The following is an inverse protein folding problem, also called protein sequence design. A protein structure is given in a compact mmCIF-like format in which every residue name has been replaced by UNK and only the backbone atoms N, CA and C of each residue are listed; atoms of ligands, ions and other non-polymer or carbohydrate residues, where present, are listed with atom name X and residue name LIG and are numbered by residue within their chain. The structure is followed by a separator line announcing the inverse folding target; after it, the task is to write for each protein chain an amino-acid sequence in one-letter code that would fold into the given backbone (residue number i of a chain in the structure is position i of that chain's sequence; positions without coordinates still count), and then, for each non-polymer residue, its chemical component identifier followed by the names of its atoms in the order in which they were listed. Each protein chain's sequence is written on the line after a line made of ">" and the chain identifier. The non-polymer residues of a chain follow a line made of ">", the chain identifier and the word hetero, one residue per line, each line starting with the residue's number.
data_IF_948972714752
#
_entry.id   IF_948972714752
#
_cell.length_a   1.000
_cell.length_b   1.000
_cell.length_c   1.000
_cell.angle_alpha   90.00
_cell.angle_beta   90.00
_cell.angle_gamma   90.00
#
_symmetry.space_group_name_H-M   'P 1'
#
loop_
_entity.id
_entity.type
_entity.pdbx_description
1 polymer ?
#
# COMPACT_ATOMS: atom_id res chain seq x y z
N UNK A 1 29.84 36.25 -71.95
CA UNK A 1 31.04 37.78 -71.76
C UNK A 1 30.67 38.22 -69.66
N UNK A 2 31.47 38.34 -69.39
CA UNK A 2 31.58 38.98 -67.97
C UNK A 2 31.07 38.76 -66.59
N UNK A 3 31.75 38.62 -65.86
CA UNK A 3 31.57 38.23 -64.08
C UNK A 3 31.48 39.96 -63.51
N UNK A 4 30.57 39.88 -62.61
CA UNK A 4 30.56 40.85 -61.14
C UNK A 4 29.40 40.49 -60.61
N UNK A 5 28.91 39.80 -59.08
CA UNK A 5 29.80 39.65 -57.83
C UNK A 5 29.08 39.09 -56.87
N UNK A 6 30.07 38.57 -55.88
CA UNK A 6 30.41 38.43 -54.75
C UNK A 6 28.81 38.83 -53.76
N UNK A 7 28.32 38.05 -52.96
CA UNK A 7 27.55 38.50 -51.53
C UNK A 7 27.11 37.10 -50.67
N UNK A 8 28.17 36.65 -50.00
CA UNK A 8 27.90 35.53 -49.18
C UNK A 8 27.14 35.97 -48.04
N UNK A 9 26.14 35.07 -47.76
CA UNK A 9 25.69 34.67 -46.50
C UNK A 9 25.02 33.42 -45.93
N UNK A 10 26.24 32.86 -45.42
CA UNK A 10 26.26 31.50 -44.86
C UNK A 10 25.31 31.72 -43.73
N UNK A 11 24.10 31.23 -43.57
CA UNK A 11 23.15 30.81 -42.55
C UNK A 11 23.61 29.54 -42.21
N UNK A 12 23.93 29.40 -41.38
CA UNK A 12 24.34 28.31 -39.99
C UNK A 12 23.39 27.79 -39.53
N UNK A 13 23.00 26.81 -40.03
CA UNK A 13 21.73 26.35 -39.20
C UNK A 13 22.32 25.56 -38.43
N UNK A 14 22.52 25.23 -37.44
CA UNK A 14 23.01 24.83 -36.34
C UNK A 14 21.83 23.91 -35.86
N UNK A 15 21.73 22.52 -36.50
CA UNK A 15 21.35 21.42 -36.17
C UNK A 15 21.35 20.75 -34.15
N UNK A 16 20.78 21.55 -33.30
CA UNK A 16 20.85 21.36 -31.99
C UNK A 16 20.00 19.76 -31.96
N UNK A 17 20.75 19.08 -31.80
CA UNK A 17 21.20 17.49 -31.53
C UNK A 17 21.02 17.42 -29.69
N UNK A 18 20.11 17.22 -29.22
CA UNK A 18 20.11 17.15 -28.10
C UNK A 18 20.63 15.84 -27.58
N UNK A 19 21.86 15.58 -27.40
CA UNK A 19 22.48 14.84 -26.84
C UNK A 19 22.14 13.95 -25.43
N UNK A 20 21.10 13.83 -24.92
CA UNK A 20 20.94 13.52 -23.84
C UNK A 20 22.50 12.31 -23.23
N UNK A 21 23.39 13.32 -22.31
CA UNK A 21 24.52 12.72 -21.86
C UNK A 21 23.56 12.40 -20.15
N UNK A 22 23.24 10.98 -20.41
CA UNK A 22 22.66 10.63 -18.78
C UNK A 22 24.36 10.38 -18.37
N UNK A 23 24.88 11.48 -17.66
CA UNK A 23 25.70 11.06 -16.82
C UNK A 23 25.49 10.34 -15.72
N UNK A 24 25.32 9.54 -15.88
CA UNK A 24 25.98 8.60 -14.49
C UNK A 24 27.17 8.59 -13.94
N UNK A 25 26.58 9.00 -12.66
CA UNK A 25 27.59 9.61 -11.61
C UNK A 25 28.01 8.10 -10.83
N UNK A 26 28.73 7.91 -11.21
CA UNK A 26 29.41 6.19 -10.31
C UNK A 26 29.72 7.00 -9.16
N UNK A 27 28.60 7.08 -8.36
CA UNK A 27 28.72 7.48 -6.96
C UNK A 27 29.01 6.30 -6.49
N UNK A 28 30.12 5.99 -5.73
CA UNK A 28 30.34 4.82 -5.06
C UNK A 28 29.16 4.36 -4.01
N UNK A 29 29.02 3.19 -3.40
CA UNK A 29 27.53 2.59 -2.54
C UNK A 29 28.10 3.58 -1.57
N UNK A 30 27.16 5.02 -1.37
CA UNK A 30 27.68 4.86 0.23
C UNK A 30 27.31 4.32 1.07
N UNK A 31 27.57 4.62 2.62
CA UNK A 31 27.24 3.23 3.57
C UNK A 31 25.47 3.56 3.60
N UNK A 32 24.94 2.29 4.04
CA UNK A 32 23.07 2.96 3.94
C UNK A 32 22.90 3.56 5.10
N UNK A 33 22.53 5.32 4.61
CA UNK A 33 22.31 6.03 6.36
C UNK A 33 20.57 5.11 6.69
N UNK A 34 20.89 5.16 8.00
CA UNK A 34 19.73 4.42 8.92
C UNK A 34 18.44 4.96 8.52
N UNK A 35 17.77 3.43 7.90
CA UNK A 35 16.85 3.19 7.24
C UNK A 35 17.12 2.46 6.26
N UNK A 36 16.05 1.21 6.16
CA UNK A 36 15.34 0.53 4.81
C UNK A 36 13.90 1.16 4.63
N UNK A 37 13.37 1.10 3.55
CA UNK A 37 12.48 1.04 2.59
C UNK A 37 11.90 -0.01 2.28
N UNK A 38 10.74 -0.58 2.78
CA UNK A 38 10.38 -1.60 1.98
C UNK A 38 8.80 -1.65 1.84
N UNK A 39 8.95 -1.87 0.16
CA UNK A 39 7.29 -1.67 -0.57
C UNK A 39 7.30 -3.25 -0.73
N UNK A 40 5.71 -3.56 -0.87
CA UNK A 40 5.34 -4.77 -1.10
C UNK A 40 4.32 -4.65 -2.52
N UNK A 41 4.11 -5.38 -3.36
CA UNK A 41 3.43 -5.88 -4.38
C UNK A 41 2.85 -7.13 -4.74
N UNK A 42 2.16 -7.80 -5.78
CA UNK A 42 1.89 -9.10 -6.44
C UNK A 42 1.15 -9.08 -7.56
N UNK A 43 1.38 -10.39 -7.74
CA UNK A 43 1.03 -10.94 -9.33
C UNK A 43 0.53 -11.81 -9.72
N UNK A 44 -1.29 -11.85 -9.78
CA UNK A 44 -1.37 -10.84 -9.85
C UNK A 44 -1.65 -10.24 -8.82
N UNK A 45 -2.74 -8.81 -8.89
CA UNK A 45 -3.52 -8.35 -7.53
C UNK A 45 -5.00 -8.15 -7.84
N UNK A 46 -5.32 -8.63 -6.92
CA UNK A 46 -4.78 -8.80 -5.57
C UNK A 46 -4.78 -10.43 -5.70
N UNK A 47 -3.88 -10.73 -4.54
CA UNK A 47 -3.46 -12.31 -4.53
C UNK A 47 -4.75 -12.91 -4.67
N UNK A 48 -4.55 -14.55 -5.00
CA UNK A 48 -5.23 -15.43 -4.92
C UNK A 48 -4.94 -16.82 -4.99
N UNK A 49 -5.45 -17.75 -4.41
CA UNK A 49 -5.60 -19.07 -4.02
C UNK A 49 -4.26 -19.33 -5.43
N UNK A 50 -2.99 -19.94 -5.26
CA UNK A 50 -1.99 -20.78 -5.78
C UNK A 50 -0.98 -19.79 -6.02
N UNK A 51 -0.53 -20.20 -7.30
CA UNK A 51 1.29 -19.66 -7.70
C UNK A 51 1.08 -18.24 -7.44
N UNK A 52 1.59 -16.93 -6.87
CA UNK A 52 1.64 -15.89 -7.09
C UNK A 52 2.96 -15.20 -6.94
N UNK A 53 3.54 -14.29 -7.66
CA UNK A 53 4.55 -13.36 -7.57
C UNK A 53 4.50 -12.49 -6.19
N UNK A 54 5.02 -12.54 -5.54
CA UNK A 54 5.27 -10.95 -4.50
C UNK A 54 6.45 -10.27 -5.42
N UNK A 55 7.16 -8.96 -5.19
CA UNK A 55 7.45 -8.49 -6.01
C UNK A 55 7.70 -6.68 -4.29
N UNK A 56 9.19 -7.45 -3.90
CA UNK A 56 9.83 -6.83 -2.78
C UNK A 56 10.51 -5.15 -3.62
N UNK A 57 10.15 -4.15 -3.22
CA UNK A 57 11.51 -3.40 -3.72
C UNK A 57 11.67 -2.61 -2.53
N UNK A 58 13.31 -3.05 -2.56
CA UNK A 58 13.86 -2.12 -0.83
C UNK A 58 14.55 -0.87 -1.54
N UNK A 59 14.32 -0.17 -1.10
CA UNK A 59 15.23 1.39 -1.01
C UNK A 59 16.23 2.04 0.27
N UNK A 60 16.67 2.69 0.03
CA UNK A 60 17.07 3.76 1.09
C UNK A 60 16.32 4.93 1.29
N UNK A 61 16.39 5.60 2.32
CA UNK A 61 15.33 6.92 2.89
C UNK A 61 15.58 7.62 1.70
N UNK A 62 16.39 7.67 0.97
CA UNK A 62 16.15 8.87 -0.13
C UNK A 62 15.30 8.22 -1.73
N UNK A 63 14.88 6.82 -1.57
CA UNK A 63 14.37 6.54 -3.01
C UNK A 63 15.24 5.37 -3.42
N UNK A 64 16.76 5.71 -3.06
CA UNK A 64 17.73 4.88 -4.15
C UNK A 64 17.46 2.75 -3.90
N UNK A 65 17.57 2.50 -4.67
CA UNK A 65 17.54 1.22 -4.73
C UNK A 65 18.59 0.35 -4.36
N UNK A 66 18.58 -0.62 -3.46
CA UNK A 66 19.16 -0.79 -3.08
C UNK A 66 19.74 -2.39 -3.07
N UNK A 67 20.42 -2.57 -3.92
CA UNK A 67 21.26 -4.08 -4.54
C UNK A 67 21.74 -4.94 -3.18
N UNK A 68 21.48 -6.48 -4.09
CA UNK A 68 22.24 -7.08 -3.29
C UNK A 68 21.96 -7.33 -1.88
N UNK A 69 20.82 -7.30 -1.11
CA UNK A 69 20.27 -7.64 0.38
C UNK A 69 19.25 -8.69 0.22
N UNK A 70 19.96 -9.30 2.04
CA UNK A 70 19.68 -10.53 1.88
C UNK A 70 17.62 -10.32 2.80
N UNK A 71 16.85 -10.39 1.50
CA UNK A 71 15.66 -10.28 1.44
C UNK A 71 14.84 -11.69 1.70
N UNK A 72 14.08 -11.56 2.77
CA UNK A 72 12.83 -13.09 3.16
C UNK A 72 11.95 -12.66 3.49
N UNK A 73 11.07 -13.51 2.62
CA UNK A 73 9.46 -13.50 3.22
C UNK A 73 8.89 -14.08 3.75
N UNK A 74 8.10 -14.45 4.37
CA UNK A 74 7.70 -14.89 5.15
C UNK A 74 5.94 -14.46 5.92
N UNK A 75 4.95 -15.64 5.86
CA UNK A 75 3.59 -15.87 5.58
C UNK A 75 2.91 -16.21 6.14
N UNK A 76 2.08 -15.90 6.97
CA UNK A 76 1.08 -16.32 8.13
C UNK A 76 -0.06 -16.34 8.68
N UNK A 77 -0.74 -17.09 7.87
CA UNK A 77 -2.39 -16.96 8.11
C UNK A 77 -2.92 -16.32 9.23
N UNK A 78 -3.73 -15.73 8.98
CA UNK A 78 -4.44 -14.93 10.68
C UNK A 78 -5.59 -15.62 11.28
N UNK A 79 -5.04 -17.32 11.23
CA UNK A 79 -6.19 -18.62 12.14
C UNK A 79 -5.04 -19.23 12.29
N UNK A 80 -4.88 -19.15 13.40
CA UNK A 80 -3.66 -20.13 14.71
C UNK A 80 -3.54 -21.29 13.86
N UNK A 81 -2.37 -21.94 14.14
CA UNK A 81 -1.92 -23.53 13.83
C UNK A 81 -1.20 -23.78 12.86
N UNK A 82 -1.15 -22.58 11.60
CA UNK A 82 -0.21 -23.16 10.70
C UNK A 82 1.30 -22.28 11.20
N UNK A 83 1.91 -23.29 10.14
CA UNK A 83 3.35 -22.80 10.23
C UNK A 83 3.71 -21.70 9.22
N UNK A 84 4.41 -20.70 9.47
CA UNK A 84 4.77 -19.87 8.62
C UNK A 84 4.71 -20.02 6.88
N UNK A 85 4.36 -19.57 5.90
CA UNK A 85 4.91 -19.84 4.60
C UNK A 85 6.21 -19.10 3.93
N UNK A 86 7.07 -19.32 3.24
CA UNK A 86 7.99 -18.66 3.35
C UNK A 86 8.37 -18.89 1.50
N UNK A 87 8.63 -17.30 1.31
CA UNK A 87 8.58 -17.10 -0.66
C UNK A 87 10.33 -18.10 -0.73
N UNK A 88 9.39 -18.51 -1.83
CA UNK A 88 11.20 -18.83 -2.70
C UNK A 88 11.69 -17.25 -3.99
N UNK A 89 12.52 -17.56 -3.72
CA UNK A 89 13.22 -16.31 -4.57
C UNK A 89 13.32 -16.77 -6.21
N UNK A 90 12.84 -16.13 -6.84
CA UNK A 90 13.01 -16.19 -8.10
C UNK A 90 14.24 -15.49 -8.88
N UNK A 91 14.71 -13.86 -8.17
CA UNK A 91 15.45 -13.17 -8.89
C UNK A 91 15.10 -11.80 -8.38
N UNK A 92 16.61 -11.58 -8.53
CA UNK A 92 16.40 -9.58 -8.18
C UNK A 92 17.40 -9.15 -9.50
N UNK A 93 16.49 -7.84 -9.54
CA UNK A 93 16.92 -6.89 -10.16
C UNK A 93 16.90 -5.48 -9.67
N UNK A 94 17.62 -4.05 -9.64
CA UNK A 94 17.27 -2.93 -9.42
C UNK A 94 16.50 -2.66 -8.01
N UNK A 95 16.79 -3.33 -6.81
CA UNK A 95 16.52 -3.21 -5.37
C UNK A 95 15.00 -3.85 -5.81
N UNK A 96 14.28 -4.47 -6.60
CA UNK A 96 13.60 -5.51 -6.74
C UNK A 96 13.59 -6.54 -6.53
N UNK A 97 13.19 -7.36 -5.14
CA UNK A 97 13.09 -9.19 -5.10
C UNK A 97 12.28 -9.46 -5.55
N UNK A 98 12.09 -10.53 -6.34
CA UNK A 98 10.69 -11.36 -6.87
C UNK A 98 10.87 -12.76 -6.05
N UNK A 99 9.79 -12.87 -5.42
CA UNK A 99 9.34 -13.82 -4.66
C UNK A 99 7.89 -15.22 -5.33
N UNK A 100 8.06 -16.37 -5.41
CA UNK A 100 7.39 -17.12 -5.64
C UNK A 100 6.42 -17.63 -4.51
N UNK A 101 5.01 -17.48 -4.42
CA UNK A 101 4.70 -18.05 -3.10
C UNK A 101 3.11 -18.55 -3.85
N UNK A 102 2.90 -20.05 -3.07
CA UNK A 102 2.32 -20.71 -3.06
C UNK A 102 0.76 -20.73 -1.54
N UNK A 103 -0.22 -19.53 -2.44
CA UNK A 103 -1.29 -19.84 -1.18
C UNK A 103 -2.44 -20.91 -1.55
N UNK A 104 -2.04 -21.72 -0.16
CA UNK A 104 -2.72 -22.98 -0.32
C UNK A 104 -4.41 -22.98 0.33
N UNK A 105 -4.52 -21.62 0.56
CA UNK A 105 -6.27 -21.28 0.80
C UNK A 105 -6.29 -19.35 1.42
N UNK A 106 -7.33 -19.49 0.71
CA UNK A 106 -8.64 -18.00 1.19
C UNK A 106 -7.88 -17.55 2.93
N UNK A 107 -7.66 -16.45 2.80
CA UNK A 107 -8.12 -15.30 3.90
C UNK A 107 -7.38 -14.31 4.15
N UNK A 108 -7.25 -14.05 5.53
CA UNK A 108 -5.97 -12.64 5.73
C UNK A 108 -5.20 -13.15 6.18
N UNK A 109 -3.90 -12.60 5.77
CA UNK A 109 -2.38 -13.40 5.70
C UNK A 109 -1.63 -11.93 5.92
N UNK A 110 -0.73 -12.22 7.41
CA UNK A 110 -0.02 -11.41 7.90
C UNK A 110 1.56 -11.32 6.97
N UNK A 111 2.08 -10.61 6.44
CA UNK A 111 3.59 -11.18 5.08
C UNK A 111 4.48 -10.42 6.33
N UNK A 112 5.38 -11.11 6.59
CA UNK A 112 6.82 -10.61 7.25
C UNK A 112 7.79 -10.27 6.05
N UNK A 113 7.98 -8.63 5.53
CA UNK A 113 9.42 -8.70 4.68
C UNK A 113 10.73 -8.56 5.43
N UNK A 114 11.70 -9.56 5.35
CA UNK A 114 12.91 -8.54 6.09
C UNK A 114 14.06 -8.37 5.29
N UNK A 115 14.50 -7.20 5.07
CA UNK A 115 15.30 -7.46 4.44
C UNK A 115 17.00 -6.45 5.36
N UNK A 116 18.19 -7.12 4.78
CA UNK A 116 19.52 -6.88 5.23
C UNK A 116 20.25 -6.50 3.98
N UNK A 117 21.22 -4.86 4.33
CA UNK A 117 21.71 -4.40 3.31
C UNK A 117 22.99 -5.14 3.30
N UNK A 118 23.36 -5.84 4.28
CA UNK A 118 24.77 -6.65 4.48
C UNK A 118 25.13 -6.53 5.76
N UNK A 119 26.24 -7.40 5.91
CA UNK A 119 26.60 -8.29 7.08
C UNK A 119 26.52 -7.30 8.48
N UNK A 120 27.10 -6.22 8.51
CA UNK A 120 27.14 -4.94 9.47
C UNK A 120 26.02 -4.54 9.54
N UNK A 121 24.66 -4.17 8.26
CA UNK A 121 23.67 -3.93 8.96
C UNK A 121 22.44 -4.12 9.78
N UNK A 122 21.46 -3.72 10.46
CA UNK A 122 20.44 -4.00 11.12
C UNK A 122 19.27 -4.66 9.74
N UNK A 123 18.95 -5.94 10.19
CA UNK A 123 17.97 -6.36 10.02
C UNK A 123 16.47 -5.34 9.63
N UNK A 124 15.94 -5.09 8.72
CA UNK A 124 14.02 -4.26 8.63
C UNK A 124 13.70 -5.12 8.15
N UNK A 125 12.35 -5.26 9.32
CA UNK A 125 10.79 -6.62 9.24
C UNK A 125 10.20 -5.48 9.01
N UNK A 126 9.31 -5.40 7.76
CA UNK A 126 7.90 -4.90 7.74
C UNK A 126 6.86 -5.59 7.51
N UNK A 127 5.77 -5.47 8.44
CA UNK A 127 4.90 -6.08 8.03
C UNK A 127 3.36 -5.83 7.12
N UNK A 128 3.06 -6.59 6.32
CA UNK A 128 1.82 -6.29 5.28
C UNK A 128 0.29 -7.14 5.82
N UNK A 129 -0.65 -6.53 5.58
CA UNK A 129 -2.42 -7.45 6.12
C UNK A 129 -2.48 -7.56 4.58
N UNK A 130 -2.74 -8.59 3.94
CA UNK A 130 -2.98 -9.07 2.78
C UNK A 130 -4.16 -10.12 2.70
N UNK A 131 -5.23 -9.97 1.95
CA UNK A 131 -6.14 -11.06 1.94
C UNK A 131 -5.47 -11.74 0.38
N UNK A 132 -6.11 -12.93 0.18
CA UNK A 132 -5.89 -13.72 -0.92
C UNK A 132 -7.48 -14.29 -1.17
N UNK A 133 -7.30 -14.11 -1.70
CA UNK A 133 -9.22 -14.42 -2.75
C UNK A 133 -8.94 -15.79 -3.48
N UNK A 134 -10.01 -16.62 -3.75
CA UNK A 134 -10.36 -17.78 -4.21
C UNK A 134 -10.23 -17.67 -5.37
N UNK A 135 -10.90 -16.49 -5.93
CA UNK A 135 -10.63 -15.98 -7.43
C UNK A 135 -10.40 -14.86 -7.91
N UNK A 136 -10.03 -14.31 -8.97
CA UNK A 136 -9.58 -12.86 -9.26
C UNK A 136 -10.86 -11.88 -8.94
N UNK A 137 -10.52 -11.37 -8.17
CA UNK A 137 -12.25 -10.32 -8.09
C UNK A 137 -11.62 -9.06 -9.13
N UNK A 138 -12.74 -8.95 -9.83
CA UNK A 138 -12.93 -8.14 -11.21
C UNK A 138 -12.52 -6.71 -10.73
N UNK A 139 -11.53 -6.81 -10.98
CA UNK A 139 -10.88 -5.35 -10.37
C UNK A 139 -9.77 -4.64 -11.42
N UNK A 140 -10.91 -3.26 -12.14
CA UNK A 140 -10.03 -2.36 -12.73
C UNK A 140 -8.81 -1.65 -12.67
N UNK A 141 -8.70 -1.34 -11.06
CA UNK A 141 -7.23 -0.79 -11.18
C UNK A 141 -5.89 -1.67 -11.21
N UNK A 142 -5.02 -0.85 -11.29
CA UNK A 142 -3.93 -1.26 -11.68
C UNK A 142 -2.93 -2.00 -10.25
N UNK A 143 -2.49 -2.57 -10.69
CA UNK A 143 -1.48 -3.36 -9.52
C UNK A 143 -1.44 -2.47 -8.08
N UNK A 144 -1.97 -2.70 -7.34
CA UNK A 144 -1.95 -1.88 -6.12
C UNK A 144 -0.17 -2.32 -5.55
N UNK A 145 0.60 -1.12 -4.34
CA UNK A 145 1.37 -1.43 -3.75
C UNK A 145 0.20 -1.94 -2.05
N UNK A 146 0.98 -2.81 -1.25
CA UNK A 146 0.38 -3.19 -0.08
C UNK A 146 0.84 -2.24 1.07
N UNK A 147 0.24 -1.36 1.84
CA UNK A 147 -0.01 -0.74 2.79
C UNK A 147 1.05 -1.70 4.13
N UNK A 148 1.90 -0.88 4.21
CA UNK A 148 2.71 -1.29 5.96
C UNK A 148 1.77 -1.02 7.10
N UNK A 149 1.59 -2.21 7.99
CA UNK A 149 0.87 -1.80 9.08
C UNK A 149 1.52 -0.89 9.93
N UNK A 150 2.70 -0.82 9.58
CA UNK A 150 3.28 -0.03 10.76
C UNK A 150 3.06 1.81 10.15
N UNK A 151 3.19 2.01 8.56
CA UNK A 151 2.04 3.24 8.18
C UNK A 151 0.98 3.87 7.99
N UNK A 152 0.22 2.48 8.92
CA UNK A 152 -1.13 2.78 9.63
C UNK A 152 -1.07 3.32 10.76
N UNK A 153 -0.21 2.60 11.56
CA UNK A 153 -0.30 2.96 12.84
C UNK A 153 0.20 4.17 13.35
N UNK A 154 1.13 4.34 12.85
CA UNK A 154 1.70 5.92 12.40
C UNK A 154 0.91 6.89 12.34
N UNK A 155 0.12 6.75 10.88
CA UNK A 155 -0.86 7.89 10.83
C UNK A 155 -2.14 7.97 11.76
N UNK A 156 -2.32 6.79 12.37
CA UNK A 156 -3.63 6.34 13.22
C UNK A 156 -2.73 7.47 14.64
N UNK A 157 -1.47 7.39 14.97
CA UNK A 157 -0.67 8.06 16.37
C UNK A 157 -0.63 9.65 15.78
N UNK A 158 -1.17 9.77 14.96
CA UNK A 158 -0.89 11.81 15.12
C UNK A 158 -1.81 12.31 15.15
N UNK A 159 -2.67 11.71 15.84
CA UNK A 159 -4.38 12.25 16.83
C UNK A 159 -4.72 11.47 17.60
N UNK A 160 -4.19 10.68 18.24
CA UNK A 160 -5.13 9.13 18.93
C UNK A 160 -6.40 9.89 19.37
N UNK A 161 -6.43 10.91 20.71
CA UNK A 161 -7.47 11.49 21.36
C UNK A 161 -8.56 12.26 20.67
N UNK A 162 -8.19 12.82 19.30
CA UNK A 162 -9.16 13.56 18.83
C UNK A 162 -9.35 12.27 17.40
N UNK A 163 -9.41 11.71 16.89
CA UNK A 163 -9.58 11.01 15.99
C UNK A 163 -9.78 9.64 16.62
N UNK A 164 -11.06 8.92 15.64
CA UNK A 164 -11.38 7.75 16.17
C UNK A 164 -11.37 6.94 14.16
N UNK A 165 -10.62 6.02 14.42
CA UNK A 165 -9.95 5.46 13.31
C UNK A 165 -10.95 4.66 12.79
N UNK A 166 -11.39 4.40 11.50
CA UNK A 166 -11.89 3.11 10.45
C UNK A 166 -10.80 2.57 9.59
N UNK A 167 -10.33 1.52 9.86
CA UNK A 167 -9.50 1.14 8.39
C UNK A 167 -10.26 -0.48 8.67
N UNK A 168 -11.12 -0.30 6.87
CA UNK A 168 -11.69 -1.11 5.99
C UNK A 168 -10.50 -2.17 5.33
N UNK A 169 -10.10 -3.25 5.75
CA UNK A 169 -9.03 -3.77 5.01
C UNK A 169 -9.25 -4.32 3.68
N UNK A 170 -8.43 -4.68 3.31
CA UNK A 170 -8.48 -5.50 1.77
C UNK A 170 -9.35 -7.54 2.40
N UNK A 171 -9.97 -7.60 1.31
CA UNK A 171 -11.03 -9.06 1.92
C UNK A 171 -12.33 -8.54 2.95
N UNK A 172 -12.42 -7.88 3.43
CA UNK A 172 -13.43 -7.14 4.03
C UNK A 172 -14.73 -7.84 3.49
N UNK A 173 -15.18 -7.05 2.26
CA UNK A 173 -16.31 -7.75 1.62
C UNK A 173 -16.72 -9.31 2.04
N UNK A 174 -15.62 -9.94 1.22
CA UNK A 174 -15.47 -11.78 1.09
C UNK A 174 -15.79 -12.08 2.64
N UNK A 175 -15.23 -11.45 3.96
CA UNK A 175 -15.36 -11.80 5.33
C UNK A 175 -16.98 -11.48 5.14
N UNK A 176 -17.59 -10.31 5.09
CA UNK A 176 -18.94 -9.96 5.49
C UNK A 176 -20.16 -11.16 5.08
N UNK A 177 -19.62 -11.13 3.31
CA UNK A 177 -20.50 -12.19 2.76
C UNK A 177 -20.51 -13.70 3.09
N UNK A 178 -19.41 -14.00 3.96
CA UNK A 178 -19.55 -15.08 5.27
C UNK A 178 -20.38 -15.23 6.26
N UNK A 179 -20.75 -14.29 6.76
CA UNK A 179 -21.30 -13.52 7.88
C UNK A 179 -20.76 -13.41 9.11
N UNK A 180 -18.66 -12.60 8.50
CA UNK A 180 -18.21 -12.36 9.44
C UNK A 180 -18.66 -10.77 9.78
N UNK A 181 -18.90 -9.72 10.57
CA UNK A 181 -19.00 -8.10 11.13
C UNK A 181 -17.27 -7.80 11.60
N UNK A 182 -17.36 -6.62 10.66
CA UNK A 182 -16.37 -6.10 10.80
C UNK A 182 -16.44 -4.67 11.52
N UNK A 183 -17.81 -4.00 11.62
CA UNK A 183 -17.97 -2.99 12.04
C UNK A 183 -19.18 -2.98 12.92
N UNK A 184 -19.06 -2.73 14.80
CA UNK A 184 -20.31 -2.80 15.36
C UNK A 184 -21.41 -1.86 14.78
N UNK A 185 -22.55 -1.89 15.34
CA UNK A 185 -23.85 -1.28 15.32
C UNK A 185 -23.78 -0.15 15.89
N UNK A 186 -23.24 0.36 16.78
CA UNK A 186 -22.87 1.71 17.01
C UNK A 186 -21.48 1.73 17.38
N UNK A 187 -21.65 3.32 16.70
CA UNK A 187 -19.89 4.15 16.55
C UNK A 187 -20.41 5.74 16.98
N UNK A 188 -19.19 5.23 18.71
CA UNK A 188 -19.59 6.57 20.23
C UNK A 188 -18.11 7.72 19.74
N UNK A 189 -18.58 9.18 18.90
CA UNK A 189 -17.57 9.95 19.32
C UNK A 189 -18.10 11.18 20.26
N UNK A 190 -16.89 12.09 20.74
CA UNK A 190 -17.46 13.44 21.49
C UNK A 190 -16.63 14.40 21.34
N UNK A 191 -17.74 15.65 21.27
CA UNK A 191 -17.45 16.59 20.41
C UNK A 191 -16.65 17.44 22.14
N UNK A 192 -15.05 18.08 21.52
CA UNK A 192 -14.09 18.65 22.08
C UNK A 192 -13.36 17.29 22.88
N UNK A 193 -13.45 16.01 22.29
CA UNK A 193 -12.73 15.04 22.60
C UNK A 193 -12.05 14.70 20.78
N UNK A 194 -12.81 13.12 21.06
CA UNK A 194 -12.76 12.34 20.10
C UNK A 194 -13.93 12.68 19.11
N UNK A 195 -13.30 13.98 18.20
CA UNK A 195 -14.79 14.51 17.57
C UNK A 195 -14.95 14.49 16.12
N UNK A 196 -13.73 13.33 15.52
CA UNK A 196 -13.34 13.40 14.14
C UNK A 196 -13.30 11.71 13.85
N UNK A 197 -14.49 11.67 12.83
CA UNK A 197 -14.28 10.21 12.14
C UNK A 197 -13.21 9.96 11.31
N UNK A 198 -12.78 9.21 11.36
CA UNK A 198 -11.64 8.90 10.04
C UNK A 198 -12.24 7.58 9.70
N UNK A 199 -12.69 7.27 8.06
CA UNK A 199 -12.90 6.43 7.26
C UNK A 199 -12.29 6.04 6.34
N UNK A 200 -10.76 4.98 6.77
CA UNK A 200 -9.85 4.52 5.50
C UNK A 200 -10.93 3.23 4.71
N UNK A 201 -10.46 3.11 3.24
CA UNK A 201 -10.79 1.90 2.65
C UNK A 201 -9.69 1.42 2.08
N UNK A 202 -9.49 0.68 2.81
CA UNK A 202 -8.56 -0.28 2.13
C UNK A 202 -8.52 -1.52 1.26
N UNK A 203 -9.62 -2.13 1.30
CA UNK A 203 -10.28 -3.03 0.72
C UNK A 203 -10.74 -2.84 -1.05
N UNK A 204 -11.12 -3.56 -1.90
CA UNK A 204 -11.00 -3.49 -3.24
C UNK A 204 -12.28 -3.01 -3.64
N UNK A 205 -13.35 -3.32 -3.10
CA UNK A 205 -14.84 -3.24 -2.83
C UNK A 205 -15.36 -1.72 -2.48
N UNK A 206 -15.49 -0.86 -2.91
CA UNK A 206 -16.86 -0.05 -2.18
C UNK A 206 -17.62 0.04 -0.99
N UNK A 207 -17.59 0.68 -0.20
CA UNK A 207 -18.52 0.41 1.35
C UNK A 207 -19.17 1.73 1.66
N UNK A 208 -20.19 1.60 2.55
CA UNK A 208 -21.04 2.39 3.01
C UNK A 208 -21.21 2.16 4.49
N UNK A 209 -20.80 3.46 5.49
CA UNK A 209 -21.07 3.19 6.52
C UNK A 209 -21.93 4.47 6.93
N UNK A 210 -23.27 4.52 7.48
CA UNK A 210 -23.86 5.22 7.72
C UNK A 210 -24.16 6.08 6.34
N UNK A 211 -24.19 7.52 6.47
CA UNK A 211 -24.10 8.86 5.27
C UNK A 211 -23.55 8.52 4.55
N UNK A 212 -22.21 7.75 5.35
CA UNK A 212 -20.62 8.05 4.19
C UNK A 212 -20.65 6.68 2.85
N UNK A 213 -20.84 7.13 2.07
CA UNK A 213 -20.15 6.16 0.84
C UNK A 213 -18.26 6.29 1.03
N UNK A 214 -17.38 5.48 0.82
CA UNK A 214 -16.06 5.15 0.58
C UNK A 214 -15.70 4.59 -0.59
N UNK A 215 -15.22 4.49 -1.40
CA UNK A 215 -14.66 4.22 -3.08
C UNK A 215 -13.50 3.52 -2.34
N UNK A 216 -13.48 2.38 -2.74
CA UNK A 216 -11.55 1.30 -2.75
C UNK A 216 -10.78 2.42 -2.95
N UNK A 217 -9.65 2.69 -2.06
CA UNK A 217 -8.67 2.93 -1.63
C UNK A 217 -9.01 4.71 -1.12
N UNK A 218 -9.74 5.10 -0.43
CA UNK A 218 -10.77 6.81 -0.28
C UNK A 218 -9.93 6.45 1.04
N UNK A 219 -9.89 7.59 1.62
CA UNK A 219 -9.80 8.21 3.02
C UNK A 219 -10.96 9.26 3.23
N UNK A 220 -11.73 9.35 4.14
CA UNK A 220 -12.25 10.65 4.18
C UNK A 220 -12.58 10.24 5.95
N UNK A 221 -12.79 12.28 6.08
CA UNK A 221 -12.40 13.11 7.40
C UNK A 221 -13.90 13.86 7.89
N UNK A 222 -14.22 13.08 8.74
CA UNK A 222 -15.54 14.02 9.03
C UNK A 222 -15.46 14.12 10.50
N UNK A 223 -15.39 15.75 10.46
CA UNK A 223 -15.80 16.31 11.88
C UNK A 223 -16.81 16.97 12.64
N UNK A 224 -17.17 16.36 13.89
CA UNK A 224 -18.07 16.50 14.29
C UNK A 224 -18.30 17.83 15.25
N UNK A 225 -19.08 18.93 14.98
CA UNK A 225 -18.96 20.33 15.81
C UNK A 225 -20.00 20.20 17.37
N UNK A 226 -21.46 19.34 16.76
CA UNK A 226 -22.43 19.36 17.73
C UNK A 226 -23.04 17.96 18.22
N UNK A 227 -23.59 17.89 19.16
CA UNK A 227 -23.97 16.37 19.09
C UNK A 227 -25.51 16.11 18.50
N UNK A 228 -25.20 14.84 18.17
CA UNK A 228 -25.99 14.17 16.84
C UNK A 228 -26.06 12.65 16.93
N UNK A 229 -26.84 12.03 16.18
CA UNK A 229 -27.35 11.03 15.71
C UNK A 229 -27.78 10.84 14.56
N UNK A 230 -26.48 9.88 13.29
CA UNK A 230 -26.61 9.63 12.19
C UNK A 230 -27.03 7.98 12.39
N UNK A 231 -27.99 7.87 11.47
CA UNK A 231 -28.10 6.31 10.94
C UNK A 231 -28.44 6.49 9.71
N UNK A 232 -28.03 4.98 8.96
CA UNK A 232 -27.65 4.97 8.03
C UNK A 232 -27.22 3.04 7.42
N UNK A 233 -27.20 2.80 6.40
CA UNK A 233 -26.91 1.54 5.61
C UNK A 233 -25.53 1.13 6.24
N UNK A 234 -25.06 0.41 6.30
CA UNK A 234 -24.04 -0.16 6.93
C UNK A 234 -23.62 -1.68 5.91
N UNK A 235 -22.46 -1.68 5.01
CA UNK A 235 -21.85 -2.76 4.25
C UNK A 235 -21.01 -3.64 4.80
N UNK A 236 -20.37 -3.57 6.27
CA UNK A 236 -19.50 -3.74 7.02
C UNK A 236 -20.32 -4.61 8.31
N UNK A 237 -21.15 -5.05 8.54
CA UNK A 237 -21.79 -6.00 9.65
C UNK A 237 -23.55 -6.59 9.20
N UNK A 238 -24.01 -7.73 9.16
CA UNK A 238 -24.69 -8.64 9.15
C UNK A 238 -26.76 -8.08 9.32
N UNK A 239 -26.32 -6.43 10.33
CA UNK A 239 -27.79 -6.08 10.61
C UNK A 239 -27.95 -5.09 9.42
N UNK A 240 -26.97 -4.79 8.80
CA UNK A 240 -27.08 -3.59 7.77
C UNK A 240 -27.21 -2.44 7.85
N UNK A 241 -27.20 -1.83 9.18
CA UNK A 241 -27.35 -0.58 9.55
C UNK A 241 -26.09 -0.35 10.58
N UNK A 242 -26.02 1.13 10.68
CA UNK A 242 -24.86 1.77 11.69
C UNK A 242 -25.75 3.23 12.61
N UNK A 243 -25.53 2.88 13.75
CA UNK A 243 -25.67 4.35 14.41
C UNK A 243 -23.99 5.14 14.63
N UNK A 244 -24.19 5.92 14.23
CA UNK A 244 -22.55 7.05 14.56
C UNK A 244 -23.71 8.20 15.70
N UNK A 245 -23.28 8.36 16.88
CA UNK A 245 -23.62 8.90 18.47
C UNK A 245 -22.40 9.76 18.58
N UNK A 246 -22.85 10.86 17.99
CA UNK A 246 -22.10 11.98 19.19
C UNK A 246 -22.16 12.72 20.00
N UNK A 247 -21.67 12.40 21.18
CA UNK A 247 -21.80 12.90 22.57
C UNK A 247 -21.67 14.40 22.50
N UNK A 248 -22.25 15.38 23.33
CA UNK A 248 -21.76 16.51 23.94
C UNK A 248 -20.64 16.71 24.92
#
# INVERSE_FOLDING_TARGET
>A
MRYLGMLLLIGIVAGVAVVMVFVFNGGMAGPASDGLVIELSSDPYPMTIGINQLRVFVSDTNGKPVEDADVTVSSVLDHGGMLPLQGLPEGDSNGEYVFRVVWPMIGSWTIDVTANAGADTRAVTEQFNAYVYALPPEYDKPAGTYRAIRETSEEMAVNPDGELWIVIPQGTYDLVRRGHDELPSDIRLRVGGRDTLVIRNDDIVDHTIGPFFIRSGETIRQRFTRAAVFQGVCSLNDVGYVNIVVEG
#
